data_IF_739608734552
#
_entry.id   IF_739608734552
#
_cell.length_a   1.000
_cell.length_b   1.000
_cell.length_c   1.000
_cell.angle_alpha   90.00
_cell.angle_beta   90.00
_cell.angle_gamma   90.00
#
_symmetry.space_group_name_H-M   'P 1'
#
loop_
_entity.id
_entity.type
_entity.pdbx_description
1 polymer ?
#
# COMPACT_ATOMS: atom_id res chain seq x y z
N UNK A 1 4.86 12.05 3.12
CA UNK A 1 3.31 12.40 3.97
C UNK A 1 2.36 11.52 2.57
N UNK A 2 1.23 10.63 3.37
CA UNK A 2 0.60 9.48 2.55
C UNK A 2 -0.39 10.28 1.80
N UNK A 3 -0.48 10.69 0.32
CA UNK A 3 -2.25 11.46 0.06
C UNK A 3 -3.07 9.80 -0.18
N UNK A 4 -4.50 10.84 0.24
CA UNK A 4 -5.81 9.85 0.20
C UNK A 4 -6.94 10.71 -0.80
N UNK A 5 -6.71 10.00 -1.33
CA UNK A 5 -7.87 9.90 -2.63
C UNK A 5 -9.88 10.01 -2.24
N UNK A 6 -10.58 10.54 -2.64
CA UNK A 6 -11.88 10.19 -2.73
C UNK A 6 -12.38 9.26 -3.46
N UNK A 7 -13.67 8.93 -3.16
CA UNK A 7 -14.28 7.79 -3.45
C UNK A 7 -14.79 7.87 -5.27
N UNK A 8 -15.01 9.30 -5.92
CA UNK A 8 -14.84 9.77 -7.18
C UNK A 8 -13.69 9.21 -7.94
N UNK A 9 -12.49 8.76 -7.50
CA UNK A 9 -10.77 8.74 -8.06
C UNK A 9 -10.87 7.22 -9.08
N UNK A 10 -10.89 7.21 -10.68
CA UNK A 10 -10.94 6.21 -11.47
C UNK A 10 -9.45 5.93 -11.27
N UNK A 11 -8.69 4.60 -10.75
CA UNK A 11 -7.95 3.96 -10.99
C UNK A 11 -6.91 3.33 -12.19
N UNK A 12 -7.52 3.51 -13.23
CA UNK A 12 -6.99 3.78 -14.48
C UNK A 12 -6.36 4.57 -14.62
N UNK A 13 -6.69 5.79 -14.98
CA UNK A 13 -6.35 7.29 -15.42
C UNK A 13 -4.91 7.39 -13.90
N UNK A 14 -5.42 7.27 -12.58
CA UNK A 14 -4.35 7.16 -11.88
C UNK A 14 -2.96 6.61 -11.93
N UNK A 15 -2.88 5.34 -12.22
CA UNK A 15 -2.02 4.25 -12.19
C UNK A 15 -0.97 4.85 -13.81
N UNK A 16 -1.72 5.03 -14.39
CA UNK A 16 -1.37 5.78 -15.91
C UNK A 16 -0.66 7.31 -15.35
N UNK A 17 -0.94 7.86 -14.90
CA UNK A 17 -0.24 9.37 -14.76
C UNK A 17 1.25 9.06 -13.88
N UNK A 18 0.65 8.11 -12.57
CA UNK A 18 1.81 7.59 -11.86
C UNK A 18 3.30 7.69 -12.45
N UNK A 19 2.74 6.40 -13.36
CA UNK A 19 3.80 5.61 -14.52
C UNK A 19 4.83 6.10 -15.22
N UNK A 20 4.56 8.12 -15.04
CA UNK A 20 5.00 8.44 -16.01
C UNK A 20 6.35 9.24 -14.89
N UNK A 21 6.27 8.66 -13.79
CA UNK A 21 7.19 9.59 -12.81
C UNK A 21 7.95 8.09 -11.99
N UNK A 22 7.29 6.42 -12.22
CA UNK A 22 8.01 5.69 -11.44
C UNK A 22 7.48 3.96 -11.55
N UNK A 23 7.64 3.75 -10.87
CA UNK A 23 7.07 2.06 -11.31
C UNK A 23 6.15 2.41 -10.35
N UNK A 24 4.87 1.95 -10.11
CA UNK A 24 3.41 1.55 -10.00
C UNK A 24 3.06 -0.12 -9.39
N UNK A 25 2.86 0.07 -7.75
CA UNK A 25 2.92 -1.01 -7.55
C UNK A 25 1.51 -0.73 -6.91
N UNK A 26 0.06 -1.71 -7.16
CA UNK A 26 -0.99 -1.51 -6.81
C UNK A 26 -1.79 -2.80 -5.81
N UNK A 27 -2.21 -1.88 -4.82
CA UNK A 27 -2.70 -3.25 -3.82
C UNK A 27 -4.07 -2.92 -3.46
N UNK A 28 -5.16 -3.85 -4.00
CA UNK A 28 -6.52 -3.71 -3.18
C UNK A 28 -6.48 -4.27 -1.81
N UNK A 29 -6.95 -3.29 -1.17
CA UNK A 29 -7.56 -3.46 0.40
C UNK A 29 -8.47 -5.05 0.61
N UNK A 30 -7.90 -5.65 1.57
CA UNK A 30 -9.01 -6.86 2.19
C UNK A 30 -10.12 -5.66 2.56
N UNK A 31 -11.14 -7.20 3.36
CA UNK A 31 -12.16 -7.00 4.17
C UNK A 31 -12.02 -6.58 5.46
N UNK A 32 -10.53 -7.37 5.69
CA UNK A 32 -10.30 -7.69 7.36
C UNK A 32 -8.51 -7.91 7.53
N UNK A 33 -8.09 -7.68 8.34
CA UNK A 33 -6.69 -8.00 8.97
C UNK A 33 -6.44 -8.92 7.93
N UNK A 34 -6.84 -10.31 7.69
CA UNK A 34 -5.92 -11.66 7.44
C UNK A 34 -6.00 -11.33 6.18
N UNK A 35 -6.89 -10.72 5.48
CA UNK A 35 -7.06 -10.89 3.79
C UNK A 35 -5.92 -9.03 3.12
N UNK A 36 -6.39 -8.11 3.97
CA UNK A 36 -5.45 -7.01 4.22
C UNK A 36 -4.17 -7.39 4.18
N UNK A 37 -3.54 -8.38 4.95
CA UNK A 37 -1.74 -8.79 5.29
C UNK A 37 -1.67 -9.28 4.09
N UNK A 38 -2.80 -10.46 3.41
CA UNK A 38 -2.67 -11.17 2.22
C UNK A 38 -2.27 -10.77 0.89
N UNK A 39 -2.99 -10.00 1.02
CA UNK A 39 -3.25 -9.09 -0.44
C UNK A 39 -1.69 -8.23 -0.24
N UNK A 40 -1.56 -7.68 0.72
CA UNK A 40 0.07 -7.06 0.27
C UNK A 40 1.06 -7.70 -0.01
N UNK A 41 1.08 -9.13 0.20
CA UNK A 41 2.17 -10.17 0.33
C UNK A 41 1.59 -10.62 -1.24
N UNK A 42 0.66 -10.96 -1.71
CA UNK A 42 0.43 -11.43 -3.05
C UNK A 42 0.74 -10.50 -4.25
N UNK A 43 -0.07 -9.14 -3.91
CA UNK A 43 0.25 -7.88 -5.04
C UNK A 43 1.60 -7.58 -4.95
N UNK A 44 2.91 -7.69 -4.21
CA UNK A 44 4.09 -7.04 -3.66
C UNK A 44 5.10 -8.01 -4.19
N UNK A 45 4.42 -9.30 -4.17
CA UNK A 45 5.41 -10.88 -4.63
C UNK A 45 6.32 -10.71 -3.04
N UNK A 46 6.04 -10.69 -1.93
CA UNK A 46 6.70 -10.62 -1.00
C UNK A 46 6.84 -12.61 -0.57
N UNK A 47 8.21 -12.61 -0.12
CA UNK A 47 8.40 -13.85 -0.27
C UNK A 47 7.91 -15.03 1.20
N UNK A 48 7.68 -16.43 0.51
CA UNK A 48 6.85 -17.51 1.04
C UNK A 48 6.85 -17.60 2.31
N UNK A 49 7.98 -16.91 3.07
CA UNK A 49 8.43 -16.87 4.47
C UNK A 49 7.71 -15.68 5.35
N UNK A 50 6.81 -14.81 4.65
CA UNK A 50 6.29 -14.14 4.88
C UNK A 50 5.10 -14.39 6.13
N UNK A 51 5.71 -13.73 7.44
CA UNK A 51 4.82 -14.14 8.13
C UNK A 51 3.37 -13.44 8.71
N UNK A 52 2.72 -12.96 7.96
CA UNK A 52 1.26 -12.28 7.80
C UNK A 52 1.40 -11.64 8.99
N UNK A 53 1.77 -10.67 9.40
CA UNK A 53 1.28 -9.81 10.61
C UNK A 53 2.27 -8.43 10.47
N UNK A 54 1.73 -7.39 10.82
CA UNK A 54 1.90 -6.10 10.70
C UNK A 54 3.22 -5.64 10.50
N UNK A 55 4.26 -6.55 11.33
CA UNK A 55 6.16 -6.49 11.50
C UNK A 55 6.42 -6.49 10.34
N UNK A 56 6.03 -8.09 9.87
CA UNK A 56 6.44 -8.85 8.74
C UNK A 56 6.03 -7.83 7.41
N UNK A 57 5.11 -7.26 7.53
CA UNK A 57 4.61 -6.70 6.41
C UNK A 57 5.65 -5.18 6.26
N UNK A 58 5.92 -4.21 7.40
CA UNK A 58 6.48 -3.39 7.36
C UNK A 58 7.77 -3.95 6.72
N UNK A 59 8.62 -4.82 7.26
CA UNK A 59 9.80 -4.97 6.82
C UNK A 59 9.80 -5.40 5.36
N UNK A 60 8.63 -6.34 5.06
CA UNK A 60 8.44 -6.33 3.67
C UNK A 60 8.43 -5.35 2.55
N UNK A 61 8.19 -4.47 2.83
CA UNK A 61 7.70 -3.46 2.44
C UNK A 61 9.20 -2.47 2.22
N UNK A 62 10.10 -2.42 3.32
CA UNK A 62 11.47 -1.91 3.19
C UNK A 62 12.46 -2.94 2.16
N UNK A 63 12.57 -3.92 2.02
CA UNK A 63 13.02 -4.65 1.42
C UNK A 63 12.25 -4.29 -0.18
N UNK A 64 10.95 -4.77 -0.07
CA UNK A 64 10.74 -4.91 -1.68
C UNK A 64 11.29 -3.04 -2.67
N UNK A 65 11.44 -2.03 -1.69
CA UNK A 65 11.93 -1.19 -2.40
C UNK A 65 13.44 -0.60 -2.67
N UNK A 66 13.83 -1.67 -1.55
CA UNK A 66 15.77 -1.82 -1.81
C UNK A 66 16.02 -1.48 -2.90
N UNK A 67 16.69 -0.84 -2.94
CA UNK A 67 17.81 -0.82 -4.27
C UNK A 67 17.45 -0.74 -5.86
N UNK A 68 16.03 -0.01 -5.86
CA UNK A 68 15.11 0.39 -6.61
C UNK A 68 15.66 1.76 -7.03
N UNK A 69 16.06 1.88 -8.65
CA UNK A 69 16.05 2.73 -9.13
C UNK A 69 14.48 4.03 -9.40
N UNK A 70 14.77 5.42 -8.68
CA UNK A 70 13.75 6.11 -8.83
C UNK A 70 12.17 5.89 -8.07
N UNK A 71 11.11 6.67 -8.17
CA UNK A 71 10.10 6.69 -7.38
C UNK A 71 9.88 5.48 -7.87
N UNK A 72 8.88 4.50 -6.14
CA UNK A 72 7.84 3.45 -6.29
C UNK A 72 6.51 4.46 -5.89
N UNK A 73 5.21 4.64 -6.51
CA UNK A 73 4.10 4.29 -5.85
C UNK A 73 3.33 3.42 -5.58
N UNK A 74 3.40 3.22 -4.25
CA UNK A 74 2.04 2.09 -3.96
C UNK A 74 1.03 2.93 -3.45
N UNK A 75 0.08 2.42 -4.60
CA UNK A 75 -1.61 2.68 -4.58
C UNK A 75 -2.34 1.42 -3.42
N UNK A 76 -3.05 1.75 -2.71
CA UNK A 76 -3.99 1.13 -2.12
C UNK A 76 -5.56 1.38 -2.14
N UNK A 77 -6.09 0.59 -2.69
CA UNK A 77 -6.92 0.88 -3.21
C UNK A 77 -8.35 0.14 -2.91
N UNK A 78 -9.34 1.03 -2.75
CA UNK A 78 -10.77 0.21 -2.30
C UNK A 78 -10.84 -0.05 -0.99
N UNK A 79 -10.11 1.43 0.07
CA UNK A 79 -10.50 1.26 1.47
C UNK A 79 -11.38 1.54 2.27
N UNK A 80 -12.49 2.00 1.69
CA UNK A 80 -13.50 2.45 2.52
C UNK A 80 -14.51 0.97 3.42
N UNK A 81 -14.42 -0.09 2.69
CA UNK A 81 -15.20 -1.15 3.61
C UNK A 81 -14.32 -1.52 4.60
N UNK A 82 -13.17 -1.12 4.32
CA UNK A 82 -12.41 -2.02 5.67
C UNK A 82 -12.43 -0.69 6.41
N UNK A 83 -12.12 0.74 6.09
CA UNK A 83 -12.16 1.31 6.89
C UNK A 83 -13.65 1.99 7.87
N UNK A 84 -14.47 1.56 7.39
CA UNK A 84 -15.85 1.24 8.20
C UNK A 84 -16.33 0.42 8.92
N UNK A 85 -15.82 -0.86 7.99
CA UNK A 85 -15.62 -2.11 9.02
C UNK A 85 -14.58 -2.45 10.52
N UNK A 86 -13.50 -1.99 10.08
CA UNK A 86 -12.23 -2.69 10.61
C UNK A 86 -11.28 -0.95 10.81
N UNK A 87 -11.78 -0.15 11.32
CA UNK A 87 -10.91 1.15 11.14
C UNK A 87 -9.59 0.85 12.11
N UNK A 88 -9.85 0.30 13.00
CA UNK A 88 -8.19 -0.24 13.80
C UNK A 88 -7.48 -0.84 12.87
N UNK A 89 -7.66 -1.81 11.85
CA UNK A 89 -7.27 -2.36 11.07
C UNK A 89 -6.55 -1.32 9.77
N UNK A 90 -7.57 -0.39 9.54
CA UNK A 90 -7.33 0.78 8.63
C UNK A 90 -6.34 1.56 8.68
N UNK A 91 -6.35 2.44 9.91
CA UNK A 91 -5.38 3.08 10.70
C UNK A 91 -4.31 2.67 10.80
N UNK A 92 -3.75 1.15 11.29
CA UNK A 92 -2.46 0.34 11.79
C UNK A 92 -2.05 0.33 10.72
N UNK A 93 -2.69 -0.13 9.24
CA UNK A 93 -1.96 -0.20 8.10
C UNK A 93 -1.49 1.62 7.67
N UNK A 94 -2.47 2.14 7.77
CA UNK A 94 -2.20 3.65 7.06
C UNK A 94 -0.56 3.96 7.83
N UNK A 95 -0.37 3.56 9.08
CA UNK A 95 0.43 4.18 10.03
C UNK A 95 1.79 3.37 9.74
N UNK A 96 1.46 1.77 9.36
CA UNK A 96 2.78 1.22 8.77
C UNK A 96 3.65 1.71 7.15
N UNK A 97 2.38 2.30 6.38
CA UNK A 97 2.53 2.53 5.03
C UNK A 97 2.98 4.16 4.99
N UNK A 98 2.58 4.89 6.23
CA UNK A 98 3.32 6.26 6.65
C UNK A 98 4.92 6.21 7.40
N UNK A 99 5.09 5.18 8.32
CA UNK A 99 6.58 4.77 8.39
C UNK A 99 7.48 4.28 7.59
N UNK A 100 7.18 3.38 6.40
CA UNK A 100 7.77 2.74 5.37
C UNK A 100 7.69 4.21 4.49
N UNK A 101 7.11 4.82 4.19
CA UNK A 101 7.49 5.96 3.27
C UNK A 101 8.16 6.95 3.53
N UNK A 102 8.19 7.51 5.50
CA UNK A 102 9.78 8.01 6.06
C UNK A 102 10.71 7.56 5.59
N UNK A 103 10.90 6.01 6.27
CA UNK A 103 12.24 5.53 6.12
C UNK A 103 12.58 5.29 4.48
N UNK A 104 11.36 5.28 3.56
CA UNK A 104 11.83 5.14 2.17
C UNK A 104 11.63 6.42 1.47
N UNK A 105 12.66 6.98 1.23
CA UNK A 105 12.44 8.46 0.25
C UNK A 105 12.01 8.12 -0.68
N UNK A 106 12.25 7.23 -1.55
CA UNK A 106 11.57 7.42 -3.07
C UNK A 106 10.19 5.85 -3.03
N UNK A 107 9.83 5.67 -2.32
CA UNK A 107 8.27 5.09 -1.68
C UNK A 107 7.78 6.39 -1.59
N UNK A 108 6.29 6.30 -2.32
CA UNK A 108 5.29 7.37 -2.48
C UNK A 108 3.87 6.52 -2.21
N UNK A 109 3.12 6.93 -1.08
CA UNK A 109 2.04 6.33 -0.67
C UNK A 109 0.60 6.91 -1.10
N UNK A 110 -0.49 6.37 -1.66
CA UNK A 110 -1.34 6.59 -2.26
C UNK A 110 -2.94 5.91 -2.17
N UNK A 111 -3.80 6.54 -1.17
CA UNK A 111 -4.86 5.75 -0.20
C UNK A 111 -5.95 5.86 -1.23
N UNK A 112 -6.58 4.89 -1.85
CA UNK A 112 -7.92 5.40 -2.07
C UNK A 112 -9.50 5.16 -1.64
N UNK A 113 -10.02 5.46 -1.24
CA UNK A 113 -11.03 5.25 -0.37
C UNK A 113 -12.21 5.89 -0.64
N UNK A 114 -12.50 4.51 -1.69
CA UNK A 114 -14.00 4.23 -2.24
C UNK A 114 -14.63 2.77 -2.27
#
# INVERSE_FOLDING_TARGET
MTTVLGPDTEIAPLVRSLRADGRVDLVPAGIDKAETLARFGEALGFPDWYGLNYDAMFDCLLQHVHGVDGVVHLVWDGTAPLRAEHPDVYEMVLRILGDAEEEKPHLRVTVVDR
#
